data_IF_361310637597
#
_entry.id   IF_361310637597
#
_cell.length_a   1.000
_cell.length_b   1.000
_cell.length_c   1.000
_cell.angle_alpha   90.00
_cell.angle_beta   90.00
_cell.angle_gamma   90.00
#
_symmetry.space_group_name_H-M   'P 1'
#
loop_
_entity.id
_entity.type
_entity.pdbx_description
1 polymer ?
#
# COMPACT_ATOMS: atom_id res chain seq x y z
N UNK A 1 -21.94 47.02 -26.11
CA UNK A 1 -22.68 46.63 -24.42
C UNK A 1 -23.13 45.31 -24.01
N UNK A 2 -22.94 44.93 -23.26
CA UNK A 2 -22.37 43.62 -22.86
C UNK A 2 -23.06 42.70 -22.49
N UNK A 3 -24.03 41.55 -23.10
CA UNK A 3 -24.90 40.84 -22.94
C UNK A 3 -24.33 39.45 -22.34
N UNK A 4 -23.71 39.67 -21.18
CA UNK A 4 -23.43 38.41 -20.52
C UNK A 4 -24.18 36.84 -20.31
N UNK A 5 -24.12 35.92 -21.35
CA UNK A 5 -24.68 34.80 -21.62
C UNK A 5 -23.73 33.93 -19.52
N UNK A 6 -25.22 33.73 -19.10
CA UNK A 6 -25.02 33.54 -18.00
C UNK A 6 -24.55 31.58 -17.93
N UNK A 7 -23.71 31.32 -18.61
CA UNK A 7 -23.82 30.10 -18.75
C UNK A 7 -23.38 29.09 -17.12
N UNK A 8 -24.54 28.69 -16.79
CA UNK A 8 -24.81 27.98 -15.21
C UNK A 8 -23.73 26.58 -15.64
N UNK A 9 -22.62 26.99 -14.41
CA UNK A 9 -21.65 25.81 -14.70
C UNK A 9 -22.23 25.16 -13.22
N UNK A 10 -23.17 23.92 -13.60
CA UNK A 10 -23.25 23.04 -12.73
C UNK A 10 -22.20 22.14 -12.23
N UNK A 11 -21.53 22.90 -11.09
CA UNK A 11 -20.44 21.98 -10.43
C UNK A 11 -21.11 20.70 -9.92
N UNK A 12 -21.11 19.72 -10.36
CA UNK A 12 -20.70 18.21 -9.49
C UNK A 12 -19.89 18.37 -8.86
N UNK A 13 -20.02 19.20 -7.47
CA UNK A 13 -19.31 18.92 -6.62
C UNK A 13 -20.25 17.43 -5.90
N UNK A 14 -18.87 16.63 -5.66
CA UNK A 14 -19.14 15.16 -4.71
C UNK A 14 -20.16 15.82 -3.79
N UNK A 15 -21.26 14.81 -3.60
CA UNK A 15 -22.01 14.92 -2.37
C UNK A 15 -21.37 14.66 -1.17
N UNK A 16 -21.18 15.83 -0.41
CA UNK A 16 -20.56 15.01 0.81
C UNK A 16 -21.36 14.53 1.15
N UNK A 17 -21.42 13.01 0.91
CA UNK A 17 -21.96 12.52 2.21
C UNK A 17 -21.81 13.07 3.15
N UNK A 18 -22.68 13.54 4.19
CA UNK A 18 -22.31 14.05 5.33
C UNK A 18 -21.33 13.29 6.49
N UNK A 19 -20.48 13.05 6.51
CA UNK A 19 -19.72 12.31 7.61
C UNK A 19 -20.28 12.92 9.05
N UNK A 20 -21.14 12.41 9.29
CA UNK A 20 -21.92 12.60 10.97
C UNK A 20 -20.50 12.08 11.16
N UNK A 21 -19.94 12.80 12.27
CA UNK A 21 -19.01 12.45 13.39
C UNK A 21 -19.56 12.27 14.22
N UNK A 22 -20.34 10.54 14.67
CA UNK A 22 -20.57 9.81 15.87
C UNK A 22 -19.12 9.60 16.36
N UNK A 23 -19.23 10.67 17.99
CA UNK A 23 -18.34 10.56 19.28
C UNK A 23 -18.70 8.73 19.63
N UNK A 24 -17.77 7.93 19.29
CA UNK A 24 -18.01 6.32 19.47
C UNK A 24 -17.18 6.44 21.56
N UNK A 25 -18.40 6.49 22.27
CA UNK A 25 -17.27 6.13 23.75
C UNK A 25 -16.19 4.79 23.58
N UNK A 26 -15.21 4.86 24.14
CA UNK A 26 -13.75 4.36 24.45
C UNK A 26 -14.61 2.78 23.70
N UNK A 27 -15.30 2.22 24.51
CA UNK A 27 -15.40 1.09 24.61
C UNK A 27 -16.17 0.42 22.92
N UNK A 28 -17.06 1.69 22.74
CA UNK A 28 -17.46 1.25 21.45
C UNK A 28 -16.53 1.84 20.43
N UNK A 29 -15.96 2.54 20.50
CA UNK A 29 -14.93 3.04 19.40
C UNK A 29 -13.70 1.89 19.07
N UNK A 30 -13.17 1.13 20.00
CA UNK A 30 -12.29 -0.50 20.00
C UNK A 30 -12.95 -0.91 19.35
N UNK A 31 -14.16 -1.39 19.67
CA UNK A 31 -15.01 -2.67 18.80
C UNK A 31 -15.40 -2.10 17.16
N UNK A 32 -15.83 -1.35 16.51
CA UNK A 32 -15.87 -0.29 15.41
C UNK A 32 -13.93 -0.35 15.18
N UNK A 33 -13.27 -0.46 15.62
CA UNK A 33 -11.61 -0.07 15.19
C UNK A 33 -11.00 -1.57 14.64
N UNK A 34 -11.74 -2.66 16.19
CA UNK A 34 -11.47 -3.86 15.74
C UNK A 34 -11.48 -4.40 14.32
N UNK A 35 -13.04 -4.17 14.26
CA UNK A 35 -13.88 -4.66 13.08
C UNK A 35 -13.39 -4.16 11.81
N UNK A 36 -12.73 -2.67 11.83
CA UNK A 36 -12.72 -2.27 11.18
C UNK A 36 -10.75 -2.66 10.26
N UNK A 37 -10.07 -2.84 11.53
CA UNK A 37 -8.85 -3.55 11.06
C UNK A 37 -8.75 -5.06 10.82
N UNK A 38 -9.91 -5.83 11.38
CA UNK A 38 -10.32 -7.34 10.68
C UNK A 38 -11.03 -7.57 9.56
N UNK A 39 -11.51 -6.06 9.14
CA UNK A 39 -11.66 -6.19 7.75
C UNK A 39 -10.40 -5.62 6.62
N UNK A 40 -9.49 -5.27 7.01
CA UNK A 40 -8.21 -4.40 6.72
C UNK A 40 -7.37 -6.01 6.27
N UNK A 41 -7.29 -6.56 7.36
CA UNK A 41 -6.45 -7.64 7.43
C UNK A 41 -6.70 -8.92 6.19
N UNK A 42 -8.28 -9.02 6.05
CA UNK A 42 -9.21 -9.58 5.07
C UNK A 42 -8.86 -9.05 3.64
N UNK A 43 -8.92 -7.98 3.09
CA UNK A 43 -8.85 -7.41 2.08
C UNK A 43 -6.65 -7.02 1.79
N UNK A 44 -5.93 -7.01 2.62
CA UNK A 44 -4.74 -7.93 3.00
C UNK A 44 -4.00 -8.94 2.23
N UNK A 45 -4.51 -9.78 3.38
CA UNK A 45 -4.30 -11.06 2.56
C UNK A 45 -4.80 -11.55 1.05
N UNK A 46 -5.99 -10.73 0.71
CA UNK A 46 -6.50 -10.94 -0.64
C UNK A 46 -6.10 -10.56 -1.53
N UNK A 47 -5.07 -9.06 -1.44
CA UNK A 47 -4.42 -7.98 -2.22
C UNK A 47 -3.18 -9.20 -2.52
N UNK A 48 -2.47 -9.98 -1.36
CA UNK A 48 -1.07 -10.31 -1.11
C UNK A 48 -1.39 -11.78 -2.02
N UNK A 49 -2.62 -12.54 -1.81
CA UNK A 49 -2.49 -13.30 -2.60
C UNK A 49 -3.04 -12.92 -4.09
N UNK A 50 -3.54 -11.97 -4.59
CA UNK A 50 -3.42 -11.49 -5.98
C UNK A 50 -2.51 -11.43 -6.83
N UNK A 51 -1.60 -10.82 -5.63
CA UNK A 51 0.30 -10.58 -6.27
C UNK A 51 1.03 -11.73 -6.35
N UNK A 52 0.46 -13.09 -5.82
CA UNK A 52 1.38 -14.16 -5.96
C UNK A 52 0.66 -15.07 -7.06
N UNK A 53 -0.52 -14.96 -7.25
CA UNK A 53 -1.53 -15.62 -8.78
C UNK A 53 -1.41 -14.84 -10.04
N UNK A 54 -0.45 -13.91 -9.53
CA UNK A 54 -0.34 -12.74 -10.71
C UNK A 54 -1.73 -12.09 -12.03
N UNK A 55 -2.57 -12.04 -10.79
CA UNK A 55 -3.73 -11.06 -10.62
C UNK A 55 -3.55 -9.32 -10.80
N UNK A 56 -2.48 -9.52 -10.17
CA UNK A 56 -1.84 -7.79 -9.62
C UNK A 56 -0.30 -7.71 -10.19
N UNK A 57 -0.17 -6.20 -10.63
CA UNK A 57 0.96 -6.10 -11.14
C UNK A 57 1.72 -5.58 -10.20
N UNK A 58 3.38 -6.45 -10.21
CA UNK A 58 4.39 -5.47 -9.30
C UNK A 58 4.56 -3.91 -9.24
N UNK A 59 3.96 -3.74 -9.93
CA UNK A 59 4.22 -2.15 -10.62
C UNK A 59 2.96 -1.54 -9.25
N UNK A 60 2.09 -1.92 -9.06
CA UNK A 60 1.07 -1.38 -7.72
C UNK A 60 1.84 -1.88 -6.18
N UNK A 61 2.82 -2.29 -6.32
CA UNK A 61 2.93 -2.35 -5.25
C UNK A 61 3.98 -1.12 -4.73
N UNK A 62 3.79 -0.71 -3.86
CA UNK A 62 4.41 0.88 -3.30
C UNK A 62 5.66 0.24 -2.67
N UNK A 63 6.73 0.97 -2.84
CA UNK A 63 8.10 0.66 -2.55
C UNK A 63 8.11 2.18 -1.36
N UNK A 64 9.35 1.98 -0.43
CA UNK A 64 10.04 2.92 0.59
C UNK A 64 9.32 4.36 -0.18
N UNK A 65 9.66 4.62 -1.22
CA UNK A 65 9.50 6.37 -1.38
C UNK A 65 8.00 6.24 -1.77
N UNK A 66 7.35 5.88 -1.87
CA UNK A 66 6.26 5.62 -2.27
C UNK A 66 5.20 5.78 -0.58
N UNK A 67 5.63 4.91 -0.04
CA UNK A 67 5.50 5.11 1.45
C UNK A 67 5.42 6.39 2.30
N UNK A 68 6.70 6.80 1.92
CA UNK A 68 7.11 8.35 2.57
C UNK A 68 6.44 9.57 1.95
N UNK A 69 5.96 9.05 0.56
CA UNK A 69 5.04 10.14 -0.22
C UNK A 69 3.40 10.11 0.29
N UNK A 70 3.68 9.14 0.41
CA UNK A 70 1.60 8.61 0.78
C UNK A 70 1.78 9.09 2.19
N UNK A 71 2.67 8.87 3.32
CA UNK A 71 2.62 9.32 4.79
C UNK A 71 2.64 10.53 4.81
N UNK A 72 3.55 11.41 4.25
CA UNK A 72 2.93 12.87 3.87
C UNK A 72 1.78 13.46 3.37
N UNK A 73 1.05 12.98 2.43
CA UNK A 73 0.48 13.19 1.66
C UNK A 73 -1.31 12.88 2.54
N UNK A 74 -1.12 12.16 3.47
CA UNK A 74 -2.02 11.70 4.59
C UNK A 74 -1.69 12.72 5.78
N UNK A 75 -0.36 13.20 6.23
CA UNK A 75 -0.44 13.88 7.37
C UNK A 75 -1.19 15.47 7.02
N UNK A 76 -1.21 15.78 5.81
CA UNK A 76 -1.51 16.79 5.38
C UNK A 76 -3.10 16.96 4.91
N UNK A 77 -3.42 15.89 4.52
CA UNK A 77 -4.91 15.75 4.40
C UNK A 77 -5.52 15.86 6.10
N UNK A 78 -4.75 15.70 6.78
CA UNK A 78 -5.48 15.47 8.55
C UNK A 78 -5.09 14.53 8.76
N UNK A 79 -5.69 14.16 10.55
CA UNK A 79 -5.74 12.88 11.62
C UNK A 79 -6.51 11.78 11.22
N UNK A 80 -7.39 12.44 10.47
CA UNK A 80 -8.73 11.03 10.43
C UNK A 80 -8.03 10.18 8.85
N UNK A 81 -7.03 11.05 7.86
CA UNK A 81 -6.82 10.26 7.03
C UNK A 81 -5.27 9.73 7.54
N UNK A 82 -4.94 10.43 8.23
CA UNK A 82 -3.33 9.50 8.90
C UNK A 82 -3.83 8.98 9.68
N UNK A 83 -4.31 8.13 10.49
CA UNK A 83 -4.97 7.52 11.44
C UNK A 83 -5.24 6.61 10.48
N UNK A 84 -6.02 6.61 9.46
CA UNK A 84 -6.72 5.41 8.38
C UNK A 84 -4.99 5.17 7.68
N UNK A 85 -4.28 5.40 7.32
CA UNK A 85 -2.88 5.49 6.56
C UNK A 85 -2.34 4.77 7.58
N UNK A 86 -2.03 4.85 8.70
CA UNK A 86 -1.39 3.81 9.92
C UNK A 86 -2.24 2.87 9.98
N UNK A 87 -3.21 2.92 9.71
CA UNK A 87 -4.11 1.53 9.91
C UNK A 87 -3.74 0.35 8.71
N UNK A 88 -4.23 1.13 7.95
CA UNK A 88 -3.54 0.45 6.52
C UNK A 88 -2.08 -0.44 6.59
N UNK A 89 -0.94 0.35 7.20
CA UNK A 89 0.48 0.27 6.93
C UNK A 89 0.80 -0.65 8.40
N UNK A 90 0.20 -0.82 9.40
CA UNK A 90 0.10 -1.75 10.77
C UNK A 90 -0.38 -2.94 10.34
N UNK A 91 -1.29 -3.06 9.77
CA UNK A 91 -2.04 -4.03 8.86
C UNK A 91 -1.19 -4.80 8.39
N UNK A 92 -0.90 -4.24 7.46
CA UNK A 92 0.40 -5.24 6.09
C UNK A 92 1.15 -5.37 6.67
N UNK A 93 2.26 -4.77 7.31
CA UNK A 93 3.30 -5.11 8.72
C UNK A 93 2.90 -6.32 9.52
N UNK A 94 1.64 -6.35 10.43
CA UNK A 94 1.42 -7.25 10.95
C UNK A 94 0.97 -9.09 10.10
N UNK A 95 0.24 -8.66 8.56
CA UNK A 95 0.38 -9.81 7.97
C UNK A 95 1.55 -9.95 7.37
N UNK A 96 2.77 -9.69 6.31
CA UNK A 96 3.49 -9.73 6.65
C UNK A 96 4.64 -10.46 7.73
N UNK A 97 4.35 -9.51 9.25
CA UNK A 97 5.34 -10.97 9.83
C UNK A 97 4.75 -11.79 10.08
N UNK A 98 3.31 -12.16 9.90
CA UNK A 98 2.82 -13.57 10.20
C UNK A 98 3.31 -14.51 8.81
N UNK A 99 4.20 -14.25 7.91
CA UNK A 99 4.64 -15.34 7.07
C UNK A 99 5.30 -16.29 7.68
N UNK A 100 5.53 -17.10 7.29
CA UNK A 100 6.83 -18.22 7.64
C UNK A 100 7.88 -17.89 7.00
N UNK A 101 8.34 -16.57 7.16
CA UNK A 101 9.83 -16.39 6.95
C UNK A 101 10.67 -16.56 7.99
N UNK A 102 11.80 -17.50 7.75
CA UNK A 102 12.97 -17.15 8.63
C UNK A 102 13.41 -15.31 9.42
N UNK A 103 13.41 -15.14 10.65
CA UNK A 103 13.74 -14.08 10.95
C UNK A 103 12.41 -13.45 11.70
N UNK A 104 11.26 -13.42 10.74
CA UNK A 104 10.08 -12.98 10.76
C UNK A 104 9.26 -13.26 12.56
N UNK A 105 8.34 -12.97 13.12
CA UNK A 105 7.92 -13.45 13.93
C UNK A 105 6.93 -14.45 13.52
N UNK A 106 6.46 -14.86 12.31
CA UNK A 106 5.65 -15.84 12.24
C UNK A 106 6.62 -16.90 12.13
N UNK A 107 7.47 -16.84 10.77
CA UNK A 107 8.93 -17.86 10.98
C UNK A 107 8.97 -18.34 12.29
N UNK A 108 9.30 -18.04 13.66
CA UNK A 108 9.22 -18.36 15.03
C UNK A 108 8.11 -18.85 15.39
N UNK A 109 7.46 -18.45 14.86
CA UNK A 109 6.01 -19.24 15.67
C UNK A 109 5.79 -20.52 15.49
N UNK A 110 6.28 -20.63 13.74
CA UNK A 110 6.28 -21.86 12.81
C UNK A 110 7.14 -22.84 13.61
N UNK A 111 8.74 -22.65 13.63
CA UNK A 111 9.64 -22.90 14.83
C UNK A 111 9.01 -23.54 16.27
N UNK A 112 8.60 -22.58 16.79
CA UNK A 112 8.32 -23.32 18.25
C UNK A 112 6.63 -23.83 18.21
N UNK A 113 6.02 -24.30 17.47
CA UNK A 113 4.66 -24.98 17.06
C UNK A 113 5.38 -26.21 16.87
N UNK A 114 6.70 -26.30 15.41
CA UNK A 114 6.65 -27.61 15.16
C UNK A 114 7.87 -28.38 15.99
N UNK A 115 8.66 -27.56 17.17
CA UNK A 115 8.86 -27.92 18.15
C UNK A 115 8.17 -28.30 19.24
N UNK A 116 7.39 -27.92 19.53
CA UNK A 116 5.86 -27.87 20.49
C UNK A 116 5.38 -29.25 20.26
N UNK A 117 5.25 -29.76 18.81
CA UNK A 117 4.83 -30.60 18.50
C UNK A 117 5.71 -31.89 18.27
N UNK A 118 6.96 -31.90 17.99
CA UNK A 118 7.99 -32.72 17.72
C UNK A 118 8.83 -33.28 19.45
N UNK A 119 8.09 -32.35 20.32
CA UNK A 119 8.83 -32.37 21.58
C UNK A 119 10.16 -32.79 21.91
N UNK A 120 10.61 -31.79 20.45
CA UNK A 120 12.43 -32.17 20.84
C UNK A 120 12.80 -30.86 20.58
N UNK A 121 13.78 -30.19 20.99
CA UNK A 121 14.03 -28.65 20.51
C UNK A 121 15.15 -28.91 19.27
N UNK A 122 14.60 -27.85 18.54
CA UNK A 122 15.56 -27.27 17.34
C UNK A 122 16.75 -26.88 17.68
N UNK A 123 18.14 -28.06 17.45
CA UNK A 123 19.48 -28.31 17.28
C UNK A 123 20.04 -25.99 17.14
N UNK A 124 21.11 -25.83 18.09
CA UNK A 124 21.28 -24.27 18.22
C UNK A 124 21.88 -24.21 16.77
N UNK A 125 22.58 -25.33 15.71
CA UNK A 125 23.45 -24.88 14.44
C UNK A 125 22.01 -24.49 13.39
N UNK A 126 21.13 -25.92 13.55
CA UNK A 126 19.63 -25.46 12.68
C UNK A 126 19.61 -23.82 13.00
N UNK A 127 19.53 -23.47 13.77
CA UNK A 127 18.47 -22.24 14.64
C UNK A 127 19.39 -21.06 14.17
N UNK A 128 20.71 -21.10 13.78
CA UNK A 128 21.63 -19.97 13.61
C UNK A 128 21.26 -20.42 12.08
N UNK A 129 21.33 -21.18 11.37
CA UNK A 129 21.46 -21.49 9.87
C UNK A 129 20.38 -20.77 9.17
N UNK A 130 19.14 -21.01 9.84
CA UNK A 130 17.79 -20.83 9.46
C UNK A 130 17.43 -19.40 9.54
N UNK A 131 18.03 -18.75 10.75
CA UNK A 131 18.01 -16.99 10.87
C UNK A 131 19.08 -16.69 10.16
N UNK A 132 20.15 -16.84 9.89
CA UNK A 132 21.20 -16.33 8.96
C UNK A 132 20.70 -16.71 7.67
N UNK A 133 20.01 -17.82 6.86
CA UNK A 133 19.05 -17.52 5.91
C UNK A 133 18.25 -16.48 5.85
N UNK A 134 17.58 -16.22 7.06
CA UNK A 134 16.34 -14.92 6.79
C UNK A 134 17.17 -14.00 6.89
N UNK A 135 18.29 -13.98 7.00
CA UNK A 135 18.91 -12.19 7.31
C UNK A 135 19.34 -12.15 6.18
N UNK A 136 20.09 -12.58 4.96
CA UNK A 136 20.15 -13.18 3.83
C UNK A 136 19.14 -12.73 2.99
N UNK A 137 18.52 -13.14 3.28
CA UNK A 137 17.33 -12.87 2.32
C UNK A 137 16.47 -12.01 1.96
N UNK A 138 16.07 -11.40 3.77
CA UNK A 138 15.40 -10.24 3.67
C UNK A 138 16.44 -8.94 3.45
N UNK A 139 18.13 -9.37 3.94
CA UNK A 139 18.63 -8.27 4.05
C UNK A 139 19.20 -7.60 2.06
N UNK A 140 19.23 -9.00 1.24
CA UNK A 140 19.44 -8.69 -0.06
C UNK A 140 18.17 -7.89 -0.62
N UNK A 141 17.26 -8.55 -0.27
CA UNK A 141 15.38 -7.44 -0.71
C UNK A 141 15.54 -6.05 -0.26
N UNK A 142 16.12 -6.13 1.10
CA UNK A 142 15.83 -5.02 1.47
C UNK A 142 16.89 -3.71 0.63
N UNK A 143 17.98 -4.25 0.26
CA UNK A 143 18.63 -3.09 -0.14
C UNK A 143 18.21 -3.21 -1.81
N UNK A 144 17.85 -4.56 -2.32
CA UNK A 144 17.28 -4.13 -3.49
C UNK A 144 16.22 -3.34 -3.85
N UNK A 145 15.05 -3.11 -3.14
CA UNK A 145 14.25 -2.55 -2.92
C UNK A 145 14.57 -0.84 -2.69
N UNK A 146 15.57 -0.72 -2.06
CA UNK A 146 15.67 0.61 -1.75
C UNK A 146 16.51 1.32 -3.01
N UNK A 147 17.87 0.38 -3.28
CA UNK A 147 17.95 0.96 -4.88
C UNK A 147 17.31 1.22 -5.93
N UNK A 148 15.99 0.01 -6.06
CA UNK A 148 14.97 -0.23 -7.19
C UNK A 148 13.93 0.66 -7.14
N UNK A 149 13.53 1.00 -6.35
CA UNK A 149 12.21 1.95 -5.98
C UNK A 149 12.36 3.74 -6.52
N UNK A 150 13.60 4.34 -6.06
CA UNK A 150 13.77 5.79 -6.81
C UNK A 150 13.93 5.57 -8.65
N UNK A 151 14.49 4.55 -8.61
CA UNK A 151 14.77 4.43 -10.12
C UNK A 151 13.88 4.00 -11.08
N UNK A 152 12.56 2.99 -9.76
CA UNK A 152 11.22 2.79 -11.09
C UNK A 152 10.20 4.62 -11.25
N UNK A 153 10.75 4.99 -10.13
CA UNK A 153 10.03 6.54 -10.09
C UNK A 153 10.55 7.34 -11.58
N UNK A 154 11.99 7.65 -11.33
CA UNK A 154 12.42 8.18 -12.25
C UNK A 154 12.13 7.66 -14.09
N UNK A 155 11.79 6.46 -14.08
CA UNK A 155 11.71 5.97 -15.51
C UNK A 155 10.13 5.96 -15.88
N UNK A 156 9.22 6.44 -14.63
CA UNK A 156 7.97 6.87 -14.72
C UNK A 156 7.53 8.31 -15.37
N UNK A 157 8.49 9.17 -15.21
CA UNK A 157 8.85 10.55 -15.51
C UNK A 157 9.09 10.50 -16.45
N UNK A 158 10.54 9.84 -17.25
CA UNK A 158 10.93 10.19 -18.46
C UNK A 158 9.69 9.23 -19.94
N UNK A 159 9.02 8.64 -18.93
CA UNK A 159 7.87 7.69 -20.01
C UNK A 159 6.79 9.37 -20.56
N UNK A 160 6.64 10.20 -19.59
CA UNK A 160 5.36 11.07 -19.89
C UNK A 160 5.97 12.19 -21.08
N UNK A 161 7.37 12.53 -20.24
CA UNK A 161 8.09 13.61 -20.81
C UNK A 161 7.22 13.14 -22.41
N UNK A 162 7.71 11.75 -23.10
CA UNK A 162 7.85 11.57 -24.38
C UNK A 162 6.31 11.24 -24.45
N UNK A 163 5.12 10.75 -24.28
CA UNK A 163 3.70 11.21 -24.62
C UNK A 163 3.67 12.00 -24.76
N UNK A 164 3.97 13.31 -24.51
CA UNK A 164 3.13 14.83 -24.23
C UNK A 164 4.27 15.17 -26.00
N UNK A 165 5.15 14.50 -26.41
CA UNK A 165 5.69 14.95 -27.32
C UNK A 165 5.02 14.68 -28.85
N UNK A 166 4.53 13.59 -28.75
CA UNK A 166 3.43 12.43 -29.59
C UNK A 166 2.62 12.85 -30.40
N UNK A 167 1.59 13.77 -29.94
CA UNK A 167 0.77 14.60 -30.56
C UNK A 167 0.71 15.86 -31.77
N UNK A 168 1.06 15.38 -33.07
CA UNK A 168 0.94 16.63 -33.94
C UNK A 168 -0.38 17.24 -34.01
N UNK A 169 -0.63 18.36 -33.51
CA UNK A 169 -1.96 19.13 -33.88
C UNK A 169 -2.02 18.85 -35.15
N UNK A 170 -2.84 17.76 -35.27
CA UNK A 170 -3.45 17.31 -37.12
C UNK A 170 -5.31 18.25 -36.71
N UNK A 171 -5.02 19.72 -36.95
CA UNK A 171 -6.08 20.36 -37.33
C UNK A 171 -6.77 19.91 -38.50
N UNK A 172 -7.87 19.68 -38.52
CA UNK A 172 -8.46 18.97 -39.91
C UNK A 172 -9.50 20.81 -40.54
N UNK A 173 -8.42 21.06 -41.43
CA UNK A 173 -9.03 21.89 -42.01
C UNK A 173 -11.00 21.97 -42.52
N UNK A 174 -11.38 22.39 -41.86
CA UNK A 174 -13.03 22.85 -41.91
C UNK A 174 -13.15 23.91 -43.77
N UNK A 175 -13.97 22.90 -44.47
CA UNK A 175 -13.93 23.17 -45.97
C UNK A 175 -14.85 24.57 -45.48
N UNK A 176 -15.28 25.62 -45.70
CA UNK A 176 -16.14 26.67 -46.33
C UNK A 176 -17.24 26.09 -47.20
N UNK A 177 -18.55 26.61 -46.81
CA UNK A 177 -19.22 26.92 -48.50
C UNK A 177 -19.04 28.44 -48.33
#
# INVERSE_FOLDING_TARGET
ENNGEVTGRLGIGATSEQTFTRRFGAWEGVKVGTRAALLAVGMTFQSIGSLVTGGASLSQVSGPVAIIQASGAAAKAGVDALLNFALYISVALMVFNLLPIPILDGGMVVLSTLEGLRRRPVGERGLAVYQGIGMAVIGTLLIFVLINDPHRIWKRHTAMDRATEVQPVTQPATESP
#
